data_IF_848320324187
#
_entry.id   IF_848320324187
#
_cell.length_a   1.000
_cell.length_b   1.000
_cell.length_c   1.000
_cell.angle_alpha   90.00
_cell.angle_beta   90.00
_cell.angle_gamma   90.00
#
_symmetry.space_group_name_H-M   'P 1'
#
loop_
_entity.id
_entity.type
_entity.pdbx_description
1 polymer ?
#
# COMPACT_ATOMS: atom_id res chain seq x y z
N UNK A 1 26.84 6.26 -25.68
CA UNK A 1 25.52 5.78 -26.11
C UNK A 1 23.92 6.34 -26.43
N UNK A 2 23.57 5.82 -27.66
CA UNK A 2 22.50 6.51 -28.02
C UNK A 2 21.07 6.10 -27.09
N UNK A 3 20.76 7.15 -26.51
CA UNK A 3 19.49 6.99 -25.09
C UNK A 3 18.49 7.10 -25.94
N UNK A 4 17.61 6.24 -26.52
CA UNK A 4 16.25 6.20 -27.54
C UNK A 4 15.26 6.48 -26.27
N UNK A 5 15.05 7.55 -26.46
CA UNK A 5 13.51 8.18 -25.39
C UNK A 5 12.35 7.45 -26.53
N UNK A 6 11.28 7.34 -25.87
CA UNK A 6 9.91 6.70 -26.57
C UNK A 6 9.32 7.51 -25.60
N UNK A 7 8.09 8.39 -26.62
CA UNK A 7 6.82 9.19 -26.47
C UNK A 7 5.99 8.65 -26.47
N UNK A 8 5.27 8.44 -25.09
CA UNK A 8 4.22 7.31 -25.28
C UNK A 8 2.83 8.21 -25.59
N UNK A 9 1.51 8.24 -26.18
CA UNK A 9 0.67 9.07 -26.42
C UNK A 9 -0.57 9.36 -25.20
N UNK A 10 -1.03 10.06 -25.17
CA UNK A 10 -2.20 10.42 -24.23
C UNK A 10 -3.05 9.61 -24.33
N UNK A 11 -2.99 8.09 -23.75
CA UNK A 11 -3.51 6.95 -23.28
C UNK A 11 -5.06 7.22 -23.02
N UNK A 12 -5.49 7.74 -22.26
CA UNK A 12 -6.62 8.49 -22.14
C UNK A 12 -7.36 9.77 -22.21
N UNK A 13 -6.70 9.96 -23.43
CA UNK A 13 -7.94 11.87 -24.05
C UNK A 13 -8.96 11.24 -24.44
N UNK A 14 -9.57 9.98 -24.90
CA UNK A 14 -10.90 9.49 -25.37
C UNK A 14 -11.28 8.64 -24.79
N UNK A 15 -11.01 8.42 -23.35
CA UNK A 15 -11.64 7.30 -22.42
C UNK A 15 -13.15 7.77 -22.60
N UNK A 16 -13.82 6.21 -22.47
CA UNK A 16 -15.13 6.52 -22.91
C UNK A 16 -16.14 7.19 -21.57
N UNK A 17 -15.50 6.51 -20.72
CA UNK A 17 -16.36 6.42 -19.33
C UNK A 17 -15.92 7.63 -18.55
N UNK A 18 -16.67 8.29 -17.65
CA UNK A 18 -16.24 9.66 -16.78
C UNK A 18 -15.52 8.99 -15.29
N UNK A 19 -14.76 10.00 -15.68
CA UNK A 19 -13.64 9.90 -14.04
C UNK A 19 -14.65 10.04 -12.85
N UNK A 20 -14.99 9.44 -11.72
CA UNK A 20 -15.57 9.16 -10.71
C UNK A 20 -14.35 9.26 -9.56
N UNK A 21 -14.39 9.60 -8.21
CA UNK A 21 -13.66 9.45 -7.41
C UNK A 21 -14.55 9.67 -5.96
N UNK A 22 -13.84 8.51 -5.04
CA UNK A 22 -14.78 8.64 -3.75
C UNK A 22 -14.71 9.67 -2.97
N UNK A 23 -16.02 10.10 -2.16
CA UNK A 23 -15.52 11.70 -1.82
C UNK A 23 -14.90 11.70 -0.25
N UNK A 24 -14.94 10.66 -0.38
CA UNK A 24 -13.38 10.49 1.06
C UNK A 24 -11.96 10.31 1.08
N UNK A 25 -11.64 10.60 -0.11
CA UNK A 25 -10.50 10.46 -0.64
C UNK A 25 -9.09 11.53 0.36
N UNK A 26 -9.86 12.46 0.36
CA UNK A 26 -9.44 13.53 1.12
C UNK A 26 -9.35 13.25 2.78
N UNK A 27 -10.05 12.30 3.31
CA UNK A 27 -9.58 12.45 4.37
C UNK A 27 -8.90 10.55 4.35
N UNK A 28 -9.01 9.91 3.68
CA UNK A 28 -8.31 8.53 3.91
C UNK A 28 -7.32 8.68 3.55
N UNK A 29 -6.62 9.37 1.94
CA UNK A 29 -5.57 9.37 2.15
C UNK A 29 -4.58 9.52 2.68
N UNK A 30 -4.48 10.64 3.73
CA UNK A 30 -3.45 11.19 4.46
C UNK A 30 -3.37 10.18 5.52
N UNK A 31 -4.69 9.28 6.06
CA UNK A 31 -4.83 8.46 7.10
C UNK A 31 -3.77 7.23 6.64
N UNK A 32 -3.84 6.63 5.58
CA UNK A 32 -2.97 5.96 4.85
C UNK A 32 -1.74 5.94 4.64
N UNK A 33 -1.06 7.56 4.47
CA UNK A 33 -0.08 7.68 4.27
C UNK A 33 0.75 7.46 5.38
N UNK A 34 -0.12 8.23 6.81
CA UNK A 34 0.51 7.95 7.95
C UNK A 34 0.52 6.80 8.27
N UNK A 35 -0.45 5.72 8.02
CA UNK A 35 -0.45 4.27 8.49
C UNK A 35 0.81 3.36 7.85
N UNK A 36 0.61 3.15 6.56
CA UNK A 36 2.00 3.01 6.10
C UNK A 36 3.48 3.51 6.81
N UNK A 37 3.55 4.40 6.76
CA UNK A 37 4.68 5.28 7.44
C UNK A 37 5.26 5.08 8.79
N UNK A 38 3.93 4.14 9.60
CA UNK A 38 4.31 3.76 11.08
C UNK A 38 5.13 2.20 10.95
N UNK A 39 4.89 1.78 9.70
CA UNK A 39 5.54 0.58 9.88
C UNK A 39 6.87 0.45 9.28
N UNK A 40 7.23 1.64 8.81
CA UNK A 40 9.04 1.58 8.24
C UNK A 40 9.53 0.89 7.63
N UNK A 41 8.38 0.54 6.61
CA UNK A 41 8.32 -0.52 5.39
C UNK A 41 10.14 -0.62 4.38
N UNK A 42 10.68 1.21 4.53
CA UNK A 42 11.65 1.38 3.98
C UNK A 42 13.43 2.14 5.00
N UNK A 43 14.26 1.08 4.72
CA UNK A 43 15.29 1.78 5.23
C UNK A 43 15.89 3.63 5.14
N UNK A 44 15.31 3.58 3.54
CA UNK A 44 15.65 5.08 3.08
C UNK A 44 14.51 5.73 2.88
N UNK A 45 14.84 6.85 3.07
CA UNK A 45 13.49 7.97 3.34
C UNK A 45 13.25 8.09 1.98
N UNK A 46 14.26 7.94 0.93
CA UNK A 46 14.04 8.73 -0.45
C UNK A 46 12.94 7.33 -0.85
N UNK A 47 13.20 6.38 -0.76
CA UNK A 47 12.46 5.23 -1.17
C UNK A 47 10.97 5.34 -0.37
N UNK A 48 10.94 5.31 0.76
CA UNK A 48 9.72 5.85 1.54
C UNK A 48 8.31 7.36 0.61
N UNK A 49 9.42 8.50 0.47
CA UNK A 49 8.98 9.14 -0.39
C UNK A 49 8.79 9.48 -1.47
N UNK A 50 9.29 8.30 -2.66
CA UNK A 50 9.07 7.59 -4.27
C UNK A 50 7.66 6.83 -3.92
N UNK A 51 7.51 6.45 -2.68
CA UNK A 51 6.64 5.37 -2.70
C UNK A 51 4.98 5.97 -2.82
N UNK A 52 5.03 6.82 -1.76
CA UNK A 52 3.88 8.17 -1.54
C UNK A 52 3.51 9.00 -2.29
N UNK A 53 4.34 9.71 -3.70
CA UNK A 53 4.03 9.85 -4.65
C UNK A 53 3.42 8.99 -5.69
N UNK A 54 3.38 7.72 -5.50
CA UNK A 54 2.33 6.59 -6.30
C UNK A 54 0.80 6.78 -6.07
N UNK A 55 0.65 7.56 -5.09
CA UNK A 55 -0.61 7.80 -4.22
C UNK A 55 -1.67 6.91 -4.64
N UNK A 56 -1.45 5.53 -3.52
CA UNK A 56 -2.32 4.50 -3.78
C UNK A 56 -3.84 4.87 -3.43
N UNK A 57 -4.03 5.76 -2.65
CA UNK A 57 -5.07 5.79 -1.92
C UNK A 57 -6.42 6.65 -2.83
N UNK A 58 -5.49 7.69 -3.74
CA UNK A 58 -5.98 7.99 -5.19
C UNK A 58 -6.40 6.83 -5.71
N UNK A 59 -5.75 6.37 -6.13
CA UNK A 59 -5.90 5.07 -6.84
C UNK A 59 -7.22 4.23 -6.49
N UNK A 60 -7.50 3.88 -5.37
CA UNK A 60 -8.55 3.15 -4.79
C UNK A 60 -9.36 3.84 -4.58
N UNK A 61 -9.65 5.11 -4.79
CA UNK A 61 -10.90 6.02 -4.39
C UNK A 61 -10.97 6.66 -5.74
N UNK A 62 -10.75 6.20 -6.94
CA UNK A 62 -10.83 5.90 -8.42
C UNK A 62 -11.39 4.46 -8.68
N UNK A 63 -11.18 3.55 -7.70
CA UNK A 63 -11.17 1.86 -8.11
C UNK A 63 -12.71 1.94 -7.51
N UNK A 64 -12.93 2.34 -6.08
CA UNK A 64 -14.26 2.37 -6.15
C UNK A 64 -14.90 3.69 -5.48
N UNK A 65 -15.48 4.09 -6.30
CA UNK A 65 -16.06 5.69 -6.08
C UNK A 65 -17.08 5.74 -5.04
N UNK A 66 -17.68 4.70 -5.46
CA UNK A 66 -19.22 4.95 -4.49
C UNK A 66 -18.78 3.56 -3.18
N UNK A 67 -17.71 3.39 -2.64
CA UNK A 67 -18.05 2.83 -1.15
C UNK A 67 -17.67 3.96 -0.38
N UNK A 68 -18.24 3.08 0.79
CA UNK A 68 -18.26 3.94 1.90
C UNK A 68 -16.94 4.29 2.55
N UNK A 69 -16.34 4.91 3.90
CA UNK A 69 -15.40 5.70 3.86
C UNK A 69 -14.37 4.65 4.54
N UNK A 70 -15.24 3.64 5.45
CA UNK A 70 -14.33 2.42 5.93
C UNK A 70 -13.67 1.26 5.19
N UNK A 71 -14.54 1.09 4.05
CA UNK A 71 -14.60 0.03 3.05
C UNK A 71 -13.32 0.76 2.07
N UNK A 72 -13.54 2.24 1.86
CA UNK A 72 -11.81 2.80 1.19
C UNK A 72 -10.62 3.10 2.05
N UNK A 73 -11.18 3.25 3.06
CA UNK A 73 -9.82 3.23 4.10
C UNK A 73 -9.08 1.67 3.98
N UNK A 74 -9.79 0.68 4.59
CA UNK A 74 -9.27 -0.80 3.85
C UNK A 74 -8.67 -0.63 2.73
N UNK A 75 -9.57 -0.66 1.95
CA UNK A 75 -8.67 -1.03 0.28
C UNK A 75 -7.59 -0.25 -0.26
N UNK A 76 -7.75 1.64 0.53
CA UNK A 76 -6.28 1.87 0.44
C UNK A 76 -5.06 0.91 1.88
N UNK A 77 -5.38 1.05 2.66
CA UNK A 77 -4.22 0.20 3.27
C UNK A 77 -3.91 -1.16 2.92
N UNK A 78 -4.85 -1.96 2.44
CA UNK A 78 -4.57 -3.28 1.40
C UNK A 78 -3.51 -3.08 0.52
N UNK A 79 -3.95 -2.24 -0.56
CA UNK A 79 -3.07 -1.83 -1.72
C UNK A 79 -2.14 -1.12 -1.19
N UNK A 80 -1.29 -0.76 -0.30
CA UNK A 80 -0.37 -0.42 0.25
C UNK A 80 0.77 -1.84 0.58
N UNK A 81 -0.36 -2.54 0.85
CA UNK A 81 0.41 -3.84 1.81
C UNK A 81 1.02 -4.54 0.73
N UNK A 82 0.06 -4.33 -0.74
CA UNK A 82 0.53 -5.11 -2.06
C UNK A 82 1.78 -4.31 -2.86
N UNK A 83 1.44 -3.03 -2.60
CA UNK A 83 2.97 -1.93 -3.71
C UNK A 83 3.76 -2.07 -2.44
N UNK A 84 3.97 -2.72 -1.00
CA UNK A 84 5.15 -2.39 -0.29
C UNK A 84 6.04 -4.31 -0.80
N UNK A 85 4.92 -5.28 -0.30
CA UNK A 85 5.10 -6.47 -1.10
C UNK A 85 5.82 -6.95 -2.53
N UNK A 86 5.40 -5.89 -3.44
CA UNK A 86 5.75 -5.89 -4.60
C UNK A 86 7.19 -5.38 -4.82
N UNK A 87 7.60 -3.72 -4.56
CA UNK A 87 8.76 -3.66 -4.28
C UNK A 87 9.66 -4.16 -3.81
N UNK A 88 9.32 -4.92 -2.54
CA UNK A 88 10.22 -6.30 -1.62
C UNK A 88 10.94 -7.57 -2.95
N UNK A 89 9.87 -7.57 -3.81
CA UNK A 89 9.86 -8.98 -4.28
C UNK A 89 10.43 -8.38 -5.85
N UNK A 90 10.48 -7.71 -6.18
CA UNK A 90 11.05 -6.96 -7.68
C UNK A 90 12.43 -7.29 -7.40
N UNK A 91 12.91 -6.78 -6.20
CA UNK A 91 14.74 -7.12 -6.44
C UNK A 91 15.03 -8.26 -5.26
N UNK A 92 13.84 -8.94 -4.64
CA UNK A 92 14.52 -10.32 -4.19
C UNK A 92 14.72 -11.52 -5.19
N UNK A 93 15.75 -12.26 -4.58
CA UNK A 93 15.31 -13.76 -5.09
C UNK A 93 14.41 -14.88 -4.56
N UNK A 94 14.24 -16.25 -5.84
CA UNK A 94 12.99 -16.60 -5.54
C UNK A 94 13.04 -17.08 -3.59
N UNK A 95 13.94 -17.36 -3.31
CA UNK A 95 13.77 -18.03 -2.11
C UNK A 95 13.35 -16.86 -0.86
N UNK A 96 13.91 -15.51 -1.13
CA UNK A 96 13.61 -14.53 -0.28
C UNK A 96 11.78 -13.96 -1.01
N UNK A 97 11.61 -13.73 -2.02
CA UNK A 97 10.02 -14.09 -2.50
C UNK A 97 9.26 -14.61 -1.75
N UNK A 98 9.47 -16.16 -1.93
CA UNK A 98 8.65 -16.85 -1.68
C UNK A 98 8.56 -17.00 -0.04
N UNK A 99 9.64 -16.32 0.89
CA UNK A 99 9.49 -15.89 2.70
C UNK A 99 8.57 -15.50 2.58
N UNK A 100 8.94 -13.80 2.25
CA UNK A 100 7.65 -12.95 2.17
C UNK A 100 6.31 -12.97 1.86
N UNK A 101 6.22 -14.19 0.62
CA UNK A 101 4.54 -14.51 0.23
C UNK A 101 4.14 -15.51 1.15
N UNK A 102 4.95 -15.98 2.17
CA UNK A 102 4.77 -17.16 3.00
C UNK A 102 4.49 -16.28 4.48
N UNK A 103 4.90 -15.55 4.87
CA UNK A 103 4.83 -14.20 5.39
C UNK A 103 3.23 -13.63 5.64
N UNK A 104 3.31 -12.88 4.71
CA UNK A 104 2.15 -12.16 4.39
C UNK A 104 1.18 -13.34 4.40
N UNK A 105 0.76 -14.08 3.51
CA UNK A 105 -0.17 -15.02 3.61
C UNK A 105 -0.48 -15.68 4.76
N UNK A 106 0.14 -16.02 5.71
CA UNK A 106 0.37 -16.69 6.75
C UNK A 106 -0.35 -15.52 8.19
N UNK A 107 0.28 -14.08 7.81
CA UNK A 107 -0.95 -13.41 8.66
C UNK A 107 -2.09 -12.91 7.78
N UNK A 108 -2.25 -13.13 6.72
CA UNK A 108 -3.81 -12.89 6.44
C UNK A 108 -4.82 -14.14 6.77
N UNK A 109 -3.77 -15.27 6.83
CA UNK A 109 -4.96 -16.62 7.52
C UNK A 109 -5.21 -16.43 8.68
N UNK A 110 -4.22 -16.38 9.59
CA UNK A 110 -3.93 -16.61 11.01
C UNK A 110 -3.76 -14.68 11.64
N UNK A 111 -5.10 -13.74 11.50
CA UNK A 111 -4.57 -12.36 12.04
C UNK A 111 -4.43 -12.35 13.66
N UNK A 112 -5.30 -13.64 14.17
CA UNK A 112 -4.88 -13.83 16.06
C UNK A 112 -3.42 -14.12 16.35
N UNK A 113 -2.54 -14.65 15.35
CA UNK A 113 -1.51 -15.39 15.39
C UNK A 113 -0.27 -13.99 15.88
N UNK A 114 0.13 -14.29 17.36
CA UNK A 114 1.53 -12.70 17.31
C UNK A 114 2.46 -13.28 16.15
N UNK A 115 2.99 -11.89 15.42
CA UNK A 115 3.90 -12.29 14.84
C UNK A 115 5.18 -11.85 15.62
N UNK A 116 6.58 -13.02 15.17
CA UNK A 116 8.17 -12.71 15.68
C UNK A 116 8.15 -11.50 15.68
N UNK A 117 9.26 -10.96 16.42
CA UNK A 117 9.99 -10.05 16.63
C UNK A 117 10.94 -10.11 15.58
N UNK A 118 11.14 -8.87 15.19
CA UNK A 118 11.82 -8.69 14.15
C UNK A 118 11.55 -9.12 12.53
N UNK A 119 10.25 -9.90 12.44
CA UNK A 119 9.78 -10.20 11.24
C UNK A 119 9.45 -9.14 10.27
N UNK A 120 9.55 -9.04 9.10
CA UNK A 120 9.56 -8.55 7.99
C UNK A 120 7.92 -7.67 8.35
N UNK A 121 8.09 -6.31 7.99
CA UNK A 121 6.95 -5.40 7.70
C UNK A 121 5.79 -5.64 7.71
N UNK A 122 5.49 -6.58 6.26
CA UNK A 122 4.30 -7.04 5.37
C UNK A 122 3.48 -8.17 6.82
N UNK A 123 3.96 -9.04 7.37
CA UNK A 123 3.49 -9.95 8.41
C UNK A 123 2.76 -8.43 9.55
N UNK A 124 3.05 -7.66 10.24
CA UNK A 124 2.33 -6.81 10.71
C UNK A 124 1.54 -6.11 9.86
N UNK A 125 1.81 -5.58 8.91
CA UNK A 125 0.59 -4.81 8.53
C UNK A 125 0.21 -5.73 7.47
N UNK A 126 -0.32 -6.54 7.61
CA UNK A 126 -1.09 -7.59 7.11
C UNK A 126 -2.72 -8.10 8.33
N UNK A 127 -1.73 -7.69 9.54
CA UNK A 127 -3.16 -7.82 10.64
C UNK A 127 -4.26 -7.09 10.62
N UNK A 128 -5.24 -7.41 9.79
CA UNK A 128 -6.65 -7.04 9.87
C UNK A 128 -7.68 -7.28 11.15
N UNK A 129 -7.31 -6.64 12.46
CA UNK A 129 -7.71 -7.06 13.56
C UNK A 129 -7.15 -6.59 14.76
N UNK A 130 -7.50 -5.53 16.14
CA UNK A 130 -8.20 -4.96 16.15
C UNK A 130 -8.72 -3.13 16.15
N UNK A 131 -8.58 -3.04 14.90
CA UNK A 131 -8.51 -1.03 15.06
C UNK A 131 -8.33 -0.89 13.71
N UNK A 132 -9.09 -1.21 12.65
CA UNK A 132 -9.67 0.01 11.61
C UNK A 132 -8.94 1.35 12.51
N UNK A 133 -7.78 2.25 12.30
CA UNK A 133 -7.42 3.35 12.76
C UNK A 133 -6.89 3.28 14.30
N UNK A 134 -6.03 2.18 14.41
CA UNK A 134 -4.93 2.76 15.02
C UNK A 134 -3.69 3.52 14.69
N UNK A 135 -3.53 5.17 14.61
CA UNK A 135 -2.76 5.77 14.36
C UNK A 135 -1.65 5.74 15.36
N UNK A 136 -0.12 5.47 15.08
CA UNK A 136 0.65 4.93 16.14
C UNK A 136 0.81 5.28 17.08
N UNK A 137 0.99 5.07 18.12
CA UNK A 137 1.06 4.99 19.49
C UNK A 137 1.60 6.38 19.62
N UNK A 138 1.25 7.43 20.57
CA UNK A 138 2.06 8.93 20.50
C UNK A 138 2.90 8.87 20.56
N UNK A 139 4.23 9.15 20.59
CA UNK A 139 5.44 9.25 21.47
C UNK A 139 5.10 9.73 22.60
N UNK A 140 5.72 8.98 23.76
CA UNK A 140 6.10 9.58 25.24
C UNK A 140 7.25 10.25 25.42
#
# INVERSE_FOLDING_TARGET
MLTKEVTFPVTLAKFPYPRRINPFYEEVGPETDVWVQSFKPFDKPEVMQAFLRCDFPLFTAFSYPSMDRDTLRLASDMLDIFFVFDEYTDVADDTTAQKLADILVDALRNPDKPRPDGENAVGEMALFGDGFAVLPPTPT
#
